data_IF_419627379384
#
_entry.id   IF_419627379384
#
_cell.length_a   1.000
_cell.length_b   1.000
_cell.length_c   1.000
_cell.angle_alpha   90.00
_cell.angle_beta   90.00
_cell.angle_gamma   90.00
#
_symmetry.space_group_name_H-M   'P 1'
#
loop_
_entity.id
_entity.type
_entity.pdbx_description
1 polymer ?
#
# COMPACT_ATOMS: atom_id res chain seq x y z
N UNK A 1 26.75 8.33 9.22
CA UNK A 1 25.86 7.76 8.67
C UNK A 1 26.13 8.24 6.89
N UNK A 2 26.30 6.79 6.50
CA UNK A 2 26.82 6.86 5.33
C UNK A 2 25.47 7.62 4.12
N UNK A 3 25.73 7.55 3.11
CA UNK A 3 24.23 8.03 2.16
C UNK A 3 23.85 6.75 1.60
N UNK A 4 24.46 5.69 1.47
CA UNK A 4 23.79 4.24 1.20
C UNK A 4 22.69 4.17 2.63
N UNK A 5 23.68 3.92 3.98
CA UNK A 5 22.64 3.57 4.99
C UNK A 5 21.56 4.51 5.38
N UNK A 6 21.27 5.81 4.86
CA UNK A 6 20.37 6.98 4.68
C UNK A 6 19.44 6.44 4.03
N UNK A 7 19.94 5.48 2.75
CA UNK A 7 18.54 5.54 1.52
C UNK A 7 17.88 4.34 2.18
N UNK A 8 18.96 3.16 2.50
CA UNK A 8 18.45 1.72 2.87
C UNK A 8 17.41 2.07 4.44
N UNK A 9 18.13 3.03 5.60
CA UNK A 9 16.90 3.27 6.56
C UNK A 9 16.06 3.53 6.27
N UNK A 10 15.95 4.47 5.35
CA UNK A 10 14.63 5.54 4.83
C UNK A 10 13.54 4.73 4.06
N UNK A 11 14.08 4.18 3.27
CA UNK A 11 13.45 3.14 2.16
C UNK A 11 12.09 2.38 3.27
N UNK A 12 13.47 1.60 4.34
CA UNK A 12 12.14 0.64 5.32
C UNK A 12 11.11 1.51 5.97
N UNK A 13 11.74 2.50 6.15
CA UNK A 13 10.83 3.19 7.38
C UNK A 13 9.92 3.63 6.60
N UNK A 14 9.91 3.91 5.06
CA UNK A 14 8.98 4.76 4.34
C UNK A 14 8.15 3.50 4.18
N UNK A 15 8.14 2.05 3.73
CA UNK A 15 7.69 1.32 3.47
C UNK A 15 6.59 1.03 4.75
N UNK A 16 7.37 0.46 5.96
CA UNK A 16 6.53 0.08 6.82
C UNK A 16 5.31 1.18 7.05
N UNK A 17 5.36 2.51 7.15
CA UNK A 17 4.58 3.53 7.39
C UNK A 17 3.78 3.20 6.12
N UNK A 18 4.04 3.23 4.70
CA UNK A 18 2.73 3.30 3.96
C UNK A 18 2.40 2.27 3.81
N UNK A 19 2.49 0.39 4.50
CA UNK A 19 2.19 -0.12 4.54
C UNK A 19 0.65 0.12 5.24
N UNK A 20 0.97 0.54 6.76
CA UNK A 20 0.03 0.76 7.70
C UNK A 20 -0.75 1.84 7.51
N UNK A 21 -0.74 3.35 6.64
CA UNK A 21 -1.24 4.05 6.10
C UNK A 21 -1.96 3.56 5.37
N UNK A 22 -1.78 2.72 4.20
CA UNK A 22 -2.86 2.06 3.64
C UNK A 22 -3.59 1.06 3.97
N UNK A 23 -3.32 0.21 5.27
CA UNK A 23 -3.94 -0.54 5.41
C UNK A 23 -5.40 0.17 6.68
N UNK A 24 -5.00 1.67 6.78
CA UNK A 24 -5.95 2.21 7.99
C UNK A 24 -6.55 2.86 6.56
N UNK A 25 -6.27 3.54 5.23
CA UNK A 25 -7.41 3.91 4.49
C UNK A 25 -7.97 2.71 4.09
N UNK A 26 -8.22 1.50 3.83
CA UNK A 26 -8.65 0.26 3.39
C UNK A 26 -9.93 -0.07 4.61
N UNK A 27 -9.22 0.15 6.02
CA UNK A 27 -10.23 -0.19 7.21
C UNK A 27 -11.16 1.67 7.34
N UNK A 28 -11.07 2.17 6.70
CA UNK A 28 -11.84 3.53 6.96
C UNK A 28 -12.81 3.42 5.56
N UNK A 29 -12.24 3.18 4.38
CA UNK A 29 -13.22 2.60 3.15
C UNK A 29 -14.28 2.00 3.65
N UNK A 30 -13.83 0.81 3.77
CA UNK A 30 -14.54 -0.62 4.87
C UNK A 30 -15.77 0.51 5.94
N UNK A 31 -15.24 0.78 6.78
CA UNK A 31 -15.94 1.54 7.49
C UNK A 31 -17.14 2.34 7.17
N UNK A 32 -16.68 3.51 5.72
CA UNK A 32 -17.64 4.12 5.16
C UNK A 32 -19.02 3.03 4.53
N UNK A 33 -18.68 2.16 4.27
CA UNK A 33 -19.79 1.14 3.68
C UNK A 33 -20.75 0.16 4.53
N UNK A 34 -19.70 -0.11 6.01
CA UNK A 34 -20.83 -0.25 7.50
C UNK A 34 -20.89 0.00 8.10
N UNK A 35 -21.79 -0.90 9.23
CA UNK A 35 -22.12 -0.07 10.58
C UNK A 35 -21.16 0.14 11.28
N UNK A 36 -19.46 -0.11 10.85
CA UNK A 36 -18.19 -0.94 11.75
C UNK A 36 -17.55 0.39 13.06
N UNK A 37 -18.29 1.70 12.65
CA UNK A 37 -17.62 2.80 13.51
C UNK A 37 -19.38 3.55 13.78
N UNK A 38 -20.92 3.05 13.58
CA UNK A 38 -21.64 3.51 14.02
C UNK A 38 -21.87 4.23 15.56
N UNK A 39 -22.37 5.46 15.98
CA UNK A 39 -22.21 5.89 17.28
C UNK A 39 -20.98 6.27 17.56
N UNK A 40 -19.49 5.93 16.84
CA UNK A 40 -18.67 6.68 17.42
C UNK A 40 -17.92 7.73 16.83
N UNK A 41 -18.60 7.61 15.18
CA UNK A 41 -18.03 8.92 14.63
C UNK A 41 -18.93 9.09 13.22
N UNK A 42 -18.86 10.54 13.04
CA UNK A 42 -19.81 10.77 11.86
C UNK A 42 -19.38 10.38 10.91
N UNK A 43 -20.26 9.71 9.74
CA UNK A 43 -19.40 9.62 8.49
C UNK A 43 -18.96 10.36 7.38
N UNK A 44 -18.82 11.81 7.75
CA UNK A 44 -18.00 12.92 6.89
C UNK A 44 -16.73 13.02 7.16
N UNK A 45 -16.72 12.78 8.78
CA UNK A 45 -15.32 12.77 9.99
C UNK A 45 -14.77 11.27 9.18
N UNK A 46 -14.81 10.48 8.96
CA UNK A 46 -14.75 9.15 8.15
C UNK A 46 -14.15 9.47 6.89
N UNK A 47 -14.88 9.86 6.21
CA UNK A 47 -14.52 10.25 4.61
C UNK A 47 -13.43 11.40 4.47
N UNK A 48 -13.49 12.28 5.35
CA UNK A 48 -12.34 13.14 5.95
C UNK A 48 -10.67 12.42 5.94
N UNK A 49 -11.18 11.61 7.23
CA UNK A 49 -9.77 10.71 7.40
C UNK A 49 -9.48 9.66 6.22
N UNK A 50 -10.19 8.97 5.56
CA UNK A 50 -10.08 8.36 4.54
C UNK A 50 -9.27 8.95 3.48
N UNK A 51 -9.66 9.83 3.01
CA UNK A 51 -9.21 11.01 1.71
C UNK A 51 -7.81 11.50 2.60
N UNK A 52 -7.43 11.96 3.65
CA UNK A 52 -6.37 12.15 4.07
C UNK A 52 -5.34 11.27 4.44
N UNK A 53 -5.46 10.09 4.75
CA UNK A 53 -4.85 8.66 4.37
C UNK A 53 -4.67 8.10 3.05
N UNK A 54 -5.75 8.58 2.25
CA UNK A 54 -5.18 8.65 0.64
C UNK A 54 -3.89 9.49 -0.33
N UNK A 55 -3.55 10.74 1.00
CA UNK A 55 -2.66 11.10 0.50
C UNK A 55 -1.59 11.16 1.17
N UNK A 56 -1.34 10.54 1.93
CA UNK A 56 -0.44 10.65 2.81
C UNK A 56 0.37 9.04 2.57
N UNK A 57 -0.25 8.36 2.31
CA UNK A 57 0.39 7.50 1.46
C UNK A 57 1.93 7.42 0.12
N UNK A 58 1.18 8.78 -0.69
CA UNK A 58 2.09 9.15 -1.85
C UNK A 58 3.89 9.84 -1.52
N UNK A 59 3.78 10.43 -0.47
CA UNK A 59 5.41 10.55 0.00
C UNK A 59 5.72 9.24 0.18
N UNK A 60 5.41 8.70 1.02
CA UNK A 60 6.04 7.39 1.93
C UNK A 60 6.47 6.78 0.76
N UNK A 61 5.54 6.18 -0.50
CA UNK A 61 5.90 5.07 -1.05
C UNK A 61 6.75 5.81 -2.14
N UNK A 62 6.64 7.50 -2.46
CA UNK A 62 7.50 7.86 -2.83
C UNK A 62 9.18 8.17 -2.72
N UNK A 63 9.31 8.07 -1.37
CA UNK A 63 10.84 8.07 -0.86
C UNK A 63 10.91 6.33 -0.54
N UNK A 64 10.36 5.38 -0.39
CA UNK A 64 10.35 4.05 -0.67
C UNK A 64 10.82 4.06 -2.08
N UNK A 65 10.56 3.85 -3.23
CA UNK A 65 10.72 3.73 -4.40
C UNK A 65 12.04 4.80 -4.74
N UNK A 66 12.20 5.83 -4.46
CA UNK A 66 13.64 6.90 -5.07
C UNK A 66 14.33 6.05 -4.09
N UNK A 67 14.31 6.07 -2.72
CA UNK A 67 15.71 5.71 -1.78
C UNK A 67 15.93 4.41 -2.34
N UNK A 68 15.05 3.41 -2.87
CA UNK A 68 15.34 1.66 -3.49
C UNK A 68 15.92 2.20 -5.35
N UNK A 69 15.72 3.56 -5.69
CA UNK A 69 16.57 3.67 -7.31
C UNK A 69 17.74 4.24 -7.40
N UNK A 70 18.04 5.15 -6.25
CA UNK A 70 19.25 5.54 -5.90
C UNK A 70 20.31 4.86 -5.07
N UNK A 71 20.27 3.52 -4.59
CA UNK A 71 20.75 2.68 -3.67
C UNK A 71 21.63 1.81 -5.01
N UNK A 72 23.08 2.26 -4.89
CA UNK A 72 23.55 1.78 -5.59
C UNK A 72 23.81 0.33 -5.52
N UNK A 73 23.57 -0.43 -4.23
CA UNK A 73 23.20 -2.05 -3.57
C UNK A 73 22.03 -2.38 -4.63
N UNK A 74 20.85 -2.04 -4.12
CA UNK A 74 19.58 -2.24 -5.10
C UNK A 74 19.78 -2.46 -6.49
N UNK A 75 20.61 -1.45 -7.06
CA UNK A 75 20.56 -1.36 -8.96
C UNK A 75 19.13 -1.70 -9.32
N UNK A 76 18.05 -0.86 -8.72
CA UNK A 76 16.32 -0.88 -9.29
C UNK A 76 17.12 -0.33 -10.54
N UNK A 77 16.34 -0.72 -11.62
CA UNK A 77 16.39 0.48 -12.89
C UNK A 77 14.61 1.00 -13.30
N UNK A 78 14.54 2.51 -13.39
CA UNK A 78 13.18 2.80 -13.65
C UNK A 78 11.85 1.99 -14.08
N UNK A 79 12.69 1.52 -15.30
CA UNK A 79 11.79 0.35 -16.31
C UNK A 79 11.37 -1.06 -15.16
N UNK A 80 12.05 -1.09 -14.03
CA UNK A 80 11.68 -2.49 -13.20
C UNK A 80 10.55 -1.98 -12.20
N UNK A 81 10.24 -0.22 -12.45
CA UNK A 81 8.71 -0.06 -11.72
C UNK A 81 7.80 0.21 -12.15
N UNK A 82 7.76 -0.44 -13.58
CA UNK A 82 6.35 -1.00 -14.79
C UNK A 82 6.44 -2.35 -14.94
N UNK A 83 7.62 -2.61 -15.22
CA UNK A 83 7.29 -4.04 -15.76
C UNK A 83 7.92 -5.34 -14.73
N UNK A 84 7.19 -5.82 -14.47
CA UNK A 84 7.62 -6.82 -13.19
C UNK A 84 8.70 -8.25 -13.27
N UNK A 85 9.00 -8.41 -12.40
CA UNK A 85 9.91 -9.70 -12.35
C UNK A 85 11.35 -9.56 -13.30
N UNK A 86 11.74 -8.28 -13.24
CA UNK A 86 13.25 -7.71 -14.21
C UNK A 86 14.29 -8.44 -13.53
N UNK A 87 14.10 -8.17 -12.41
CA UNK A 87 15.21 -7.97 -11.02
C UNK A 87 15.91 -9.79 -10.64
N UNK A 88 17.04 -9.88 -11.37
CA UNK A 88 17.08 -11.44 -11.47
C UNK A 88 17.05 -11.92 -9.61
N UNK A 89 18.10 -10.91 -8.66
CA UNK A 89 18.35 -11.59 -7.08
C UNK A 89 17.07 -11.59 -6.19
N UNK A 90 16.24 -11.52 -6.45
CA UNK A 90 15.08 -11.11 -6.54
C UNK A 90 13.33 -10.63 -7.20
N UNK A 91 13.27 -11.57 -7.82
CA UNK A 91 12.08 -11.29 -9.01
C UNK A 91 11.04 -11.47 -8.11
N UNK A 92 10.57 -12.37 -7.58
CA UNK A 92 9.22 -12.61 -7.07
C UNK A 92 9.15 -11.65 -6.02
N UNK A 93 9.69 -10.84 -5.40
CA UNK A 93 9.52 -10.18 -4.35
C UNK A 93 9.48 -8.49 -5.12
N UNK A 94 10.34 -8.88 -5.68
CA UNK A 94 10.48 -6.95 -6.62
C UNK A 94 9.29 -6.90 -7.52
N UNK A 95 9.14 -7.77 -8.49
CA UNK A 95 7.76 -8.08 -9.04
C UNK A 95 6.62 -7.68 -8.48
N UNK A 96 6.28 -8.67 -7.35
CA UNK A 96 5.13 -8.02 -6.56
C UNK A 96 4.59 -6.71 -6.03
N UNK A 97 6.35 -5.93 -5.64
CA UNK A 97 6.18 -4.40 -5.36
C UNK A 97 5.89 -3.45 -6.97
N UNK A 98 6.00 -4.24 -7.45
CA UNK A 98 5.56 -3.65 -8.93
C UNK A 98 4.50 -3.92 -9.28
N UNK A 99 3.73 -5.29 -9.32
CA UNK A 99 2.44 -5.23 -9.42
C UNK A 99 1.60 -4.42 -8.27
N UNK A 100 2.19 -4.36 -7.20
CA UNK A 100 1.73 -3.35 -6.18
C UNK A 100 1.35 -1.87 -6.70
N UNK A 101 2.54 -1.37 -7.46
CA UNK A 101 2.61 -0.06 -7.70
C UNK A 101 1.92 0.56 -8.38
N UNK A 102 1.74 -0.37 -9.82
CA UNK A 102 0.61 -0.85 -11.22
C UNK A 102 -0.69 -0.30 -10.15
N UNK A 103 -1.36 -1.40 -9.40
CA UNK A 103 -2.46 -1.72 -8.96
C UNK A 103 -3.13 0.00 -7.76
N UNK A 104 -2.18 0.09 -7.16
CA UNK A 104 -2.06 1.53 -6.53
C UNK A 104 -2.01 2.69 -7.79
N UNK A 105 -1.76 2.80 -8.49
CA UNK A 105 -1.59 3.89 -9.07
C UNK A 105 -2.87 3.93 -10.17
N UNK A 106 -3.57 2.50 -10.65
CA UNK A 106 -5.01 2.45 -11.03
C UNK A 106 -5.65 3.26 -10.29
N UNK A 107 -6.01 2.54 -8.94
CA UNK A 107 -6.89 2.97 -7.99
C UNK A 107 -6.74 4.75 -7.75
N UNK A 108 -5.71 5.32 -7.39
CA UNK A 108 -5.31 6.18 -7.07
C UNK A 108 -5.94 7.00 -8.67
N UNK A 109 -5.60 7.23 -10.06
CA UNK A 109 -5.76 7.88 -11.01
C UNK A 109 -7.55 7.65 -10.93
N UNK A 110 -7.69 6.57 -11.27
CA UNK A 110 -9.71 6.48 -11.43
C UNK A 110 -9.78 6.95 -10.13
N UNK A 111 -9.47 7.35 -9.19
CA UNK A 111 -10.42 7.72 -7.92
C UNK A 111 -10.34 9.08 -8.21
N UNK A 112 -9.20 9.82 -8.54
CA UNK A 112 -8.74 11.12 -9.09
C UNK A 112 -10.19 11.87 -9.96
N UNK A 113 -10.21 10.60 -11.14
CA UNK A 113 -11.02 10.63 -12.30
C UNK A 113 -12.62 10.41 -12.21
N UNK A 114 -12.39 10.77 -10.57
CA UNK A 114 -13.94 9.46 -10.45
C UNK A 114 -15.63 10.24 -11.44
N UNK A 115 -15.09 11.52 -11.13
CA UNK A 115 -16.09 12.82 -11.74
C UNK A 115 -16.97 12.53 -12.92
N UNK A 116 -15.65 11.65 -13.53
CA UNK A 116 -15.62 11.41 -15.34
C UNK A 116 -15.86 10.24 -15.76
N UNK A 117 -15.83 9.26 -14.75
CA UNK A 117 -15.69 7.49 -15.34
C UNK A 117 -17.57 7.09 -14.51
N UNK A 118 -18.11 6.40 -14.97
CA UNK A 118 -19.10 5.75 -14.67
C UNK A 118 -18.83 5.13 -13.23
N UNK A 119 -20.52 5.37 -12.58
CA UNK A 119 -20.44 5.17 -11.40
C UNK A 119 -19.97 3.34 -10.22
N UNK A 120 -20.29 2.27 -11.37
CA UNK A 120 -20.11 1.11 -11.50
C UNK A 120 -18.26 0.92 -11.97
N UNK A 121 -18.07 1.15 -12.86
CA UNK A 121 -16.69 1.19 -13.25
C UNK A 121 -15.99 1.27 -12.20
N UNK A 122 -15.87 3.04 -12.08
CA UNK A 122 -15.30 3.69 -10.50
C UNK A 122 -15.46 2.38 -9.30
N UNK A 123 -16.72 1.56 -8.74
CA UNK A 123 -16.72 0.78 -8.16
C UNK A 123 -15.73 -0.18 -8.49
N UNK A 124 -15.61 -0.71 -9.67
CA UNK A 124 -14.85 -1.77 -9.58
C UNK A 124 -13.58 -1.79 -9.78
N UNK A 125 -12.73 -0.45 -10.06
CA UNK A 125 -11.84 -0.19 -10.48
C UNK A 125 -11.22 -0.42 -8.85
N UNK A 126 -11.93 0.52 -8.31
CA UNK A 126 -11.62 1.11 -6.89
C UNK A 126 -11.17 -0.12 -5.61
N UNK A 127 -11.98 -1.14 -5.97
CA UNK A 127 -11.97 -2.57 -5.34
C UNK A 127 -10.55 -3.32 -5.66
N UNK A 128 -10.23 -2.97 -6.83
CA UNK A 128 -8.25 -3.41 -6.57
C UNK A 128 -7.84 -2.96 -5.62
N UNK A 129 -7.90 -2.12 -4.84
CA UNK A 129 -7.31 -1.36 -3.43
C UNK A 129 -7.04 -2.71 -2.36
N UNK A 130 -8.25 -3.65 -2.42
CA UNK A 130 -7.98 -4.88 -1.83
C UNK A 130 -6.78 -6.13 -2.22
N UNK A 131 -7.02 -6.52 -3.63
CA UNK A 131 -5.80 -7.45 -4.03
C UNK A 131 -4.61 -6.49 -3.86
N UNK A 132 -4.56 -5.04 -4.49
CA UNK A 132 -3.15 -4.30 -4.47
C UNK A 132 -2.77 -4.34 -2.61
N UNK A 133 -3.37 -4.42 -2.01
CA UNK A 133 -3.05 -4.64 -0.59
C UNK A 133 -2.02 -6.03 -0.29
N UNK A 134 -3.17 -6.80 -0.11
CA UNK A 134 -2.71 -8.28 -0.28
C UNK A 134 -1.39 -8.34 -1.47
N UNK A 135 -1.02 -7.62 -2.14
CA UNK A 135 0.48 -7.73 -2.92
C UNK A 135 1.37 -7.39 -1.74
N UNK A 136 0.89 -6.04 -1.70
CA UNK A 136 2.04 -5.53 -1.05
C UNK A 136 2.28 -5.88 0.55
N UNK A 137 1.38 -6.67 1.12
CA UNK A 137 2.05 -7.55 2.44
C UNK A 137 2.62 -8.70 1.51
N UNK A 138 2.30 -9.31 0.73
CA UNK A 138 2.94 -10.14 0.15
C UNK A 138 4.43 -10.34 -0.01
N UNK A 139 4.44 -8.91 -1.00
CA UNK A 139 5.96 -8.15 -1.33
C UNK A 139 6.81 -7.81 0.55
N UNK A 140 6.11 -6.88 1.16
CA UNK A 140 6.44 -6.95 2.48
C UNK A 140 7.51 -8.20 3.31
N UNK A 141 6.56 -9.29 2.91
CA UNK A 141 6.86 -10.60 4.01
C UNK A 141 8.71 -11.23 3.05
N UNK A 142 8.06 -11.28 1.91
CA UNK A 142 9.49 -11.77 0.82
C UNK A 142 10.40 -10.98 0.61
N UNK A 143 10.57 -9.32 0.84
CA UNK A 143 11.67 -8.43 0.78
C UNK A 143 12.04 -8.05 2.05
N UNK A 144 11.08 -7.90 3.69
CA UNK A 144 11.77 -7.36 4.59
C UNK A 144 11.98 -8.54 5.92
N UNK A 145 13.44 -8.24 5.89
CA UNK A 145 13.82 -8.53 7.19
C UNK A 145 13.03 -7.85 8.61
N UNK A 146 12.66 -6.66 8.26
CA UNK A 146 12.02 -5.75 9.36
C UNK A 146 10.04 -6.60 9.49
N UNK A 147 10.00 -7.11 8.39
CA UNK A 147 8.45 -7.52 8.59
C UNK A 147 8.21 -8.72 9.01
N UNK A 148 9.31 -9.85 8.80
CA UNK A 148 9.11 -10.56 9.75
C UNK A 148 9.64 -10.45 11.25
N UNK A 149 9.70 -9.02 12.01
CA UNK A 149 9.81 -9.31 13.26
C UNK A 149 8.77 -9.53 13.99
N UNK A 150 8.17 -9.91 15.11
CA UNK A 150 7.29 -10.10 15.92
C UNK A 150 6.50 -8.79 16.13
N UNK A 151 7.18 -7.79 16.37
CA UNK A 151 6.73 -6.34 16.70
C UNK A 151 6.20 -5.52 15.43
N UNK A 152 6.25 -6.04 14.12
CA UNK A 152 5.64 -5.77 13.10
C UNK A 152 4.82 -6.53 12.31
N UNK A 153 5.08 -8.24 12.76
CA UNK A 153 4.19 -8.69 11.57
C UNK A 153 2.99 -9.31 12.65
N UNK A 154 3.00 -9.38 14.37
CA UNK A 154 1.68 -8.75 14.66
C UNK A 154 0.73 -8.46 14.34
N UNK A 155 1.27 -7.06 14.12
CA UNK A 155 0.25 -5.94 13.80
C UNK A 155 0.00 -6.15 12.54
N UNK A 156 0.44 -6.06 12.03
CA UNK A 156 0.64 -6.27 10.12
C UNK A 156 -0.69 -7.98 9.98
N UNK A 157 -0.11 -8.93 10.39
CA UNK A 157 -1.10 -10.24 10.05
C UNK A 157 -2.60 -9.88 10.92
N UNK A 158 -2.79 -8.96 12.23
CA UNK A 158 -3.86 -9.06 12.87
C UNK A 158 -5.29 -7.68 12.06
N UNK A 159 -4.01 -6.71 11.34
CA UNK A 159 -4.61 -5.98 10.29
C UNK A 159 -5.14 -6.36 9.09
N UNK A 160 -4.07 -7.44 8.12
CA UNK A 160 -4.76 -7.89 7.56
C UNK A 160 -5.59 -9.13 7.62
N UNK A 161 -5.60 -9.74 8.45
CA UNK A 161 -7.08 -10.98 9.22
C UNK A 161 -8.64 -10.14 9.02
N UNK A 162 -8.18 -8.48 9.83
CA UNK A 162 -9.66 -7.98 9.89
C UNK A 162 -10.02 -7.69 8.86
N UNK A 163 -9.12 -6.95 8.18
CA UNK A 163 -9.71 -6.24 6.85
C UNK A 163 -10.00 -7.92 5.85
N UNK A 164 -9.50 -9.14 5.89
CA UNK A 164 -9.85 -10.21 5.07
C UNK A 164 -11.56 -10.51 5.54
N UNK A 165 -11.38 -10.25 6.95
CA UNK A 165 -12.68 -10.92 7.63
C UNK A 165 -14.08 -10.05 7.54
N UNK A 166 -13.79 -8.77 7.15
CA UNK A 166 -14.66 -7.70 6.93
C UNK A 166 -14.98 -7.80 5.50
N UNK A 167 -13.86 -7.93 4.79
CA UNK A 167 -14.56 -8.24 3.30
C UNK A 167 -15.20 -9.07 3.03
N UNK A 168 -15.31 -10.47 3.86
CA UNK A 168 -15.49 -11.68 3.38
C UNK A 168 -17.07 -11.87 4.27
N UNK A 169 -17.23 -10.82 5.38
CA UNK A 169 -18.87 -10.82 5.98
C UNK A 169 -19.75 -9.82 5.04
N UNK A 170 -19.37 -9.56 3.55
CA UNK A 170 -20.36 -8.63 3.31
C UNK A 170 -20.96 -9.02 2.03
#
# INVERSE_FOLDING_TARGET
>A
MTLDQLLWLTSRAAALAAFFVLAAALITGQALRSAMFEGAMRNRDLSNLHRFLTVCWMPLVGLHVLAMTLDAVARISPIDLVIPFRVAYASLAIGLGTIGLDLLLIVTVTSYLRRHLDPLAWRWLHRMSYPMFGVFALHALLSGTDFGRPLVLAPAAGVIAFIAIVTLAR
#
